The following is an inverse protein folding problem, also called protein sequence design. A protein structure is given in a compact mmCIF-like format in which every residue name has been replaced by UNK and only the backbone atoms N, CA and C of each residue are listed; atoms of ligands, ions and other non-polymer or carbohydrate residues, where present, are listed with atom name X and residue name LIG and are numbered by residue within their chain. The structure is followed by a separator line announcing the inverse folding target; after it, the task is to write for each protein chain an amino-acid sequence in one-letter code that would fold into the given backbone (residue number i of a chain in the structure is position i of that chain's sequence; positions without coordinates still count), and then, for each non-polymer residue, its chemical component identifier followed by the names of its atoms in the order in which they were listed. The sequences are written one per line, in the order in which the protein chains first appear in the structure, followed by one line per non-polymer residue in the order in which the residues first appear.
data_IF_006939618838
#
_entry.id   IF_006939618838
#
_cell.length_a   1.000
_cell.length_b   1.000
_cell.length_c   1.000
_cell.angle_alpha   90.00
_cell.angle_beta   90.00
_cell.angle_gamma   90.00
#
_symmetry.space_group_name_H-M   'P 1'
#
loop_
_entity.id
_entity.type
_entity.pdbx_description
1 polymer ?
#
# COMPACT_ATOMS: atom_id res chain seq x y z
N UNK A 1 -0.64 -0.89 22.73
CA UNK A 1 1.24 -0.10 22.94
C UNK A 1 1.29 0.21 21.61
N UNK A 2 1.69 -0.90 20.50
CA UNK A 2 1.86 -0.81 19.13
C UNK A 2 0.94 0.16 18.33
N UNK A 3 -0.44 -0.54 18.77
CA UNK A 3 -1.84 0.12 17.60
C UNK A 3 -1.77 1.86 17.96
N UNK A 4 -1.66 2.12 19.56
CA UNK A 4 -1.94 3.76 19.36
C UNK A 4 -0.44 4.55 19.03
N UNK A 5 0.92 3.87 18.93
CA UNK A 5 2.24 4.46 18.00
C UNK A 5 1.79 4.62 16.62
N UNK A 6 1.03 3.50 15.89
CA UNK A 6 0.59 3.48 14.65
C UNK A 6 0.09 4.35 14.52
N UNK A 7 -1.38 4.89 15.25
CA UNK A 7 -2.37 5.61 14.58
C UNK A 7 -1.88 6.94 15.01
N UNK A 8 -1.10 7.44 16.09
CA UNK A 8 -0.19 9.01 16.30
C UNK A 8 1.02 9.16 14.97
N UNK A 9 1.20 8.30 14.35
CA UNK A 9 1.93 8.70 13.26
C UNK A 9 0.89 8.82 12.01
N UNK A 10 0.15 8.03 11.92
CA UNK A 10 -0.87 8.20 10.69
C UNK A 10 -1.20 9.59 10.77
N UNK A 11 -1.72 9.84 11.99
CA UNK A 11 -2.54 11.44 12.36
C UNK A 11 -1.41 12.53 11.98
N UNK A 12 -0.64 12.04 12.66
CA UNK A 12 0.66 13.34 11.99
C UNK A 12 0.83 13.47 10.13
N UNK A 13 1.14 12.26 9.93
CA UNK A 13 1.31 12.31 8.59
C UNK A 13 -0.02 13.04 7.80
N UNK A 14 -1.19 12.48 8.09
CA UNK A 14 -2.80 12.96 7.59
C UNK A 14 -2.83 14.12 7.96
N UNK A 15 -2.02 15.00 8.96
CA UNK A 15 -2.35 16.31 9.15
C UNK A 15 -1.22 17.63 8.66
N UNK A 16 -0.02 16.70 8.32
CA UNK A 16 0.76 17.56 6.98
C UNK A 16 0.18 17.11 5.78
N UNK A 17 -0.66 16.42 5.34
CA UNK A 17 -1.35 16.31 4.12
C UNK A 17 -2.33 17.39 4.23
N UNK A 18 -3.41 17.79 5.21
CA UNK A 18 -4.35 19.05 5.48
C UNK A 18 -3.33 20.25 5.40
N UNK A 19 -2.28 20.20 5.96
CA UNK A 19 -1.56 21.47 6.06
C UNK A 19 -1.47 22.22 4.84
N UNK A 20 -1.38 21.18 3.82
CA UNK A 20 -0.57 21.11 1.99
C UNK A 20 -1.59 21.34 1.54
N UNK A 21 -2.54 20.84 1.68
CA UNK A 21 -3.62 20.20 0.86
C UNK A 21 -5.37 21.22 1.32
N UNK A 22 -5.42 21.61 2.22
CA UNK A 22 -6.61 22.35 3.03
C UNK A 22 -7.78 21.96 3.22
N UNK A 23 -7.62 20.15 3.20
CA UNK A 23 -9.18 20.02 3.41
C UNK A 23 -10.55 19.89 4.08
N UNK A 24 -11.38 19.97 3.77
CA UNK A 24 -12.27 20.59 3.88
C UNK A 24 -13.13 19.74 5.64
N UNK A 25 -12.85 18.62 5.64
CA UNK A 25 -13.25 17.79 6.70
C UNK A 25 -11.90 16.97 7.04
N UNK A 26 -10.85 17.49 7.67
CA UNK A 26 -9.41 16.74 7.69
C UNK A 26 -9.88 15.20 8.78
N UNK A 27 -10.53 15.86 10.02
CA UNK A 27 -10.84 14.59 10.88
C UNK A 27 -11.92 14.03 10.48
N UNK A 28 -12.94 13.90 9.68
CA UNK A 28 -13.84 13.54 9.58
C UNK A 28 -13.16 11.88 8.34
N UNK A 29 -13.02 12.52 7.83
CA UNK A 29 -11.64 11.87 6.56
C UNK A 29 -10.93 10.90 7.21
N UNK A 30 -10.26 11.24 8.11
CA UNK A 30 -9.12 10.27 9.07
C UNK A 30 -10.08 8.71 9.50
N UNK A 31 -10.95 9.43 10.35
CA UNK A 31 -11.81 8.84 10.98
C UNK A 31 -12.49 8.01 10.33
N UNK A 32 -12.85 7.71 8.96
CA UNK A 32 -13.26 7.49 7.95
C UNK A 32 -11.97 6.39 7.22
N UNK A 33 -11.08 6.70 7.47
CA UNK A 33 -10.21 6.20 6.58
C UNK A 33 -9.73 4.76 7.81
N UNK A 34 -9.16 5.60 9.28
CA UNK A 34 -8.89 4.81 9.93
C UNK A 34 -9.78 3.72 10.45
N UNK A 35 -11.44 4.02 10.49
CA UNK A 35 -12.16 2.75 10.58
C UNK A 35 -12.80 2.07 8.84
N UNK A 36 -11.68 2.28 8.23
CA UNK A 36 -12.14 1.24 6.97
C UNK A 36 -10.91 0.42 6.80
N UNK A 37 -9.56 0.73 7.42
CA UNK A 37 -8.52 0.09 7.76
C UNK A 37 -8.45 -0.87 8.99
N UNK A 38 -9.26 -0.23 10.07
CA UNK A 38 -9.76 -0.88 11.14
C UNK A 38 -10.92 -2.18 11.16
N UNK A 39 -11.02 -2.27 9.52
CA UNK A 39 -12.21 -3.57 9.78
C UNK A 39 -12.17 -5.11 10.10
N UNK A 40 -12.76 -5.54 10.71
CA UNK A 40 -12.17 -6.86 11.89
C UNK A 40 -12.00 -8.06 10.56
N UNK A 41 -12.35 -7.87 8.92
CA UNK A 41 -12.00 -8.85 8.16
C UNK A 41 -10.47 -8.97 7.79
N UNK A 42 -9.83 -7.61 7.93
CA UNK A 42 -8.60 -7.36 7.32
C UNK A 42 -7.13 -7.68 8.31
N UNK A 43 -6.31 -8.26 7.51
CA UNK A 43 -5.93 -9.01 8.53
C UNK A 43 -4.25 -8.43 8.03
N UNK A 44 -4.42 -8.32 6.93
CA UNK A 44 -2.70 -7.52 6.31
C UNK A 44 -3.00 -5.92 6.08
N UNK A 45 -4.18 -6.33 4.98
CA UNK A 45 -4.45 -4.53 4.43
C UNK A 45 -5.41 -3.86 5.76
N UNK A 46 -4.33 -3.65 6.81
CA UNK A 46 -4.91 -2.78 8.11
C UNK A 46 -4.23 -1.87 8.51
N UNK A 47 -4.55 -0.89 9.45
CA UNK A 47 -3.68 -0.01 9.89
C UNK A 47 -2.67 -0.13 9.86
N UNK A 48 -1.77 -1.84 10.36
CA UNK A 48 -0.30 -1.84 10.09
C UNK A 48 0.57 -2.22 8.67
N UNK A 49 -0.06 -2.08 7.83
CA UNK A 49 0.30 -1.88 6.32
C UNK A 49 0.28 -0.40 5.87
N UNK A 50 -0.99 0.27 6.05
CA UNK A 50 -0.67 1.47 5.79
C UNK A 50 0.43 2.35 7.06
N UNK A 51 0.63 1.85 8.08
CA UNK A 51 1.80 2.77 8.91
C UNK A 51 3.02 1.78 8.43
N UNK A 52 3.39 0.84 7.86
CA UNK A 52 5.02 0.49 7.80
C UNK A 52 5.17 1.34 5.83
N UNK A 53 3.75 1.39 5.41
CA UNK A 53 3.69 2.17 4.08
C UNK A 53 4.45 3.75 4.41
N UNK A 54 3.35 4.44 4.90
CA UNK A 54 3.76 5.99 5.45
C UNK A 54 5.16 5.81 6.48
N UNK A 55 5.72 4.64 7.01
CA UNK A 55 6.49 4.79 7.65
C UNK A 55 8.04 4.81 6.98
N UNK A 56 8.13 3.99 5.97
CA UNK A 56 8.94 4.33 4.57
C UNK A 56 8.85 5.28 3.91
N UNK A 57 7.33 5.89 3.65
CA UNK A 57 7.84 6.78 2.93
C UNK A 57 8.23 7.86 3.34
N UNK A 58 7.69 8.37 4.78
CA UNK A 58 8.53 9.04 5.40
C UNK A 58 10.04 9.12 5.51
N UNK A 59 10.74 8.25 5.58
CA UNK A 59 12.15 7.88 5.29
C UNK A 59 12.85 7.98 4.01
N UNK A 60 12.37 8.09 3.32
CA UNK A 60 12.49 8.30 1.71
C UNK A 60 11.93 9.87 1.13
N UNK A 61 11.24 10.71 2.07
CA UNK A 61 10.77 11.82 1.28
C UNK A 61 11.70 12.74 0.20
N UNK A 62 12.96 12.85 0.52
CA UNK A 62 14.01 13.52 -0.33
C UNK A 62 14.34 12.64 -1.74
N UNK A 63 13.74 11.64 -2.02
CA UNK A 63 13.81 11.08 -3.00
C UNK A 63 12.40 10.90 -4.22
N UNK A 64 11.51 11.79 -3.58
CA UNK A 64 10.13 11.86 -3.91
C UNK A 64 10.57 13.54 -4.54
N UNK A 65 9.63 14.10 -5.81
CA UNK A 65 9.17 15.22 -6.54
C UNK A 65 7.89 16.03 -5.75
N UNK A 66 6.85 14.69 -5.45
CA UNK A 66 5.46 15.22 -4.92
C UNK A 66 5.62 13.94 -4.04
N UNK A 67 5.80 14.51 -2.60
CA UNK A 67 6.00 13.52 -1.67
C UNK A 67 4.61 13.17 -0.79
N UNK A 68 3.68 14.81 -0.83
CA UNK A 68 2.73 14.72 -0.77
C UNK A 68 1.72 13.88 -1.46
N UNK A 69 1.43 13.87 -2.52
CA UNK A 69 0.88 12.77 -3.56
C UNK A 69 0.91 11.30 -3.57
N UNK A 70 2.11 10.76 -2.98
CA UNK A 70 2.88 9.71 -2.81
C UNK A 70 1.84 9.08 -1.59
N UNK A 71 2.16 10.12 -0.53
CA UNK A 71 1.59 10.09 0.61
C UNK A 71 -0.08 9.99 0.32
N UNK A 72 -0.40 11.39 0.04
CA UNK A 72 -2.31 10.72 -0.53
C UNK A 72 -2.31 9.49 -0.87
N UNK A 73 -1.70 8.93 -2.06
CA UNK A 73 -2.28 8.01 -2.87
C UNK A 73 -2.52 6.38 -1.83
N UNK A 74 -1.44 6.60 -1.17
CA UNK A 74 -0.78 5.58 0.44
C UNK A 74 -2.04 5.51 1.16
N UNK A 75 -2.66 6.71 2.13
CA UNK A 75 -3.84 6.49 2.62
C UNK A 75 -4.80 5.96 1.51
N UNK A 76 -5.23 6.37 0.31
CA UNK A 76 -6.72 5.66 0.07
C UNK A 76 -6.46 4.19 -1.09
N UNK A 77 -5.26 4.16 -1.49
CA UNK A 77 -4.41 2.51 -1.91
C UNK A 77 -5.89 1.53 -1.96
N UNK A 78 -5.74 1.14 -0.10
CA UNK A 78 -6.49 -0.12 -0.17
C UNK A 78 -8.16 0.50 0.91
N UNK A 79 -7.86 1.89 0.94
CA UNK A 79 -9.38 2.16 1.53
C UNK A 79 -10.84 1.29 1.62
N UNK A 80 -11.02 0.97 0.26
CA UNK A 80 -11.76 -0.46 -0.10
C UNK A 80 -10.39 -1.72 0.19
N UNK A 81 -11.17 -2.78 0.61
CA UNK A 81 -10.87 -3.85 0.50
C UNK A 81 -11.79 -4.67 0.95
N UNK A 82 -12.12 -5.89 -0.16
CA UNK A 82 -12.66 -7.02 0.29
C UNK A 82 -12.07 -8.10 -0.46
N UNK A 83 -11.34 -8.97 -0.57
CA UNK A 83 -10.40 -10.28 -0.69
C UNK A 83 -11.08 -11.36 -1.96
N UNK A 84 -12.52 -10.55 -1.95
CA UNK A 84 -13.33 -11.91 -3.02
C UNK A 84 -13.49 -10.77 -4.14
N UNK A 85 -13.41 -9.57 -4.07
CA UNK A 85 -13.99 -8.72 -5.09
C UNK A 85 -12.58 -8.25 -5.72
N UNK A 86 -12.73 -8.20 -7.10
CA UNK A 86 -11.44 -7.67 -8.15
C UNK A 86 -11.51 -6.10 -8.65
N UNK A 87 -11.89 -5.71 -7.65
CA UNK A 87 -12.40 -4.24 -8.14
C UNK A 87 -11.79 -2.99 -6.87
N UNK A 88 -11.48 -3.55 -6.04
CA UNK A 88 -10.98 -3.38 -4.46
C UNK A 88 -10.21 -1.39 -5.15
N UNK A 89 -8.46 -1.44 -5.76
CA UNK A 89 -8.31 -0.34 -6.43
C UNK A 89 -9.04 1.05 -6.94
N UNK A 90 -10.40 0.46 -7.80
CA UNK A 90 -11.09 1.25 -8.59
C UNK A 90 -12.09 1.88 -7.19
N UNK A 91 -12.78 0.95 -6.57
CA UNK A 91 -13.68 1.58 -5.45
C UNK A 91 -12.74 2.78 -4.84
N UNK A 92 -11.09 2.07 -3.98
CA UNK A 92 -10.51 3.07 -3.62
C UNK A 92 -10.27 4.41 -4.23
N UNK A 93 -10.51 4.12 -5.73
CA UNK A 93 -10.17 5.70 -6.19
C UNK A 93 -11.42 6.60 -6.50
N UNK A 94 -12.52 5.48 -6.63
CA UNK A 94 -13.73 6.56 -6.79
C UNK A 94 -14.15 7.13 -5.23
N UNK A 95 -13.72 6.16 -4.01
CA UNK A 95 -13.66 7.23 -2.56
C UNK A 95 -13.15 8.29 -2.67
N UNK A 96 -11.79 8.47 -3.05
CA UNK A 96 -10.68 9.18 -3.19
C UNK A 96 -11.16 9.89 -3.81
N UNK A 97 -11.95 9.99 -4.97
CA UNK A 97 -12.48 11.02 -5.70
C UNK A 97 -13.21 11.86 -5.49
N UNK A 98 -14.78 11.09 -4.45
CA UNK A 98 -15.77 11.26 -3.87
C UNK A 98 -15.43 12.51 -2.59
N UNK A 99 -13.91 12.10 -1.85
CA UNK A 99 -13.75 12.88 -0.67
C UNK A 99 -13.07 14.02 -0.99
N UNK A 100 -12.12 14.33 -2.20
CA UNK A 100 -10.74 14.81 -2.24
C UNK A 100 -11.78 15.85 -3.58
N UNK A 101 -12.69 15.58 -4.01
CA UNK A 101 -12.77 16.33 -5.82
C UNK A 101 -12.60 18.06 -5.20
N UNK A 102 -13.32 17.97 -4.18
CA UNK A 102 -13.44 19.57 -3.57
C UNK A 102 -12.33 20.78 -3.03
N UNK A 103 -11.64 19.89 -2.62
CA UNK A 103 -10.32 20.40 -1.79
C UNK A 103 -9.45 19.89 -2.80
N UNK A 104 -8.95 19.22 -4.14
CA UNK A 104 -7.70 19.08 -4.84
C UNK A 104 -8.09 19.88 -6.22
N UNK A 105 -7.04 20.22 -6.81
CA UNK A 105 -6.70 20.84 -8.30
C UNK A 105 -7.70 19.67 -9.22
N UNK A 106 -8.10 19.81 -10.49
CA UNK A 106 -8.49 18.78 -11.16
C UNK A 106 -7.04 17.90 -11.33
N UNK A 107 -5.99 18.37 -12.16
CA UNK A 107 -4.70 17.68 -12.47
C UNK A 107 -4.24 16.91 -11.41
N UNK A 108 -4.10 17.34 -9.96
CA UNK A 108 -3.53 16.25 -8.68
C UNK A 108 -5.14 15.58 -8.40
N UNK A 109 -6.24 15.51 -8.57
CA UNK A 109 -6.82 14.65 -8.57
C UNK A 109 -6.74 13.67 -9.66
N UNK A 110 -6.77 13.91 -10.77
CA UNK A 110 -6.96 13.07 -11.59
C UNK A 110 -5.43 12.42 -11.52
N UNK A 111 -4.60 12.30 -11.14
CA UNK A 111 -2.93 12.46 -11.00
C UNK A 111 -3.21 11.28 -9.80
N UNK A 112 -3.57 11.30 -8.88
CA UNK A 112 -3.80 10.54 -7.50
C UNK A 112 -4.76 9.89 -7.99
N UNK A 113 -5.87 9.71 -7.88
CA UNK A 113 -6.64 8.74 -8.79
C UNK A 113 -6.24 7.57 -9.83
N UNK A 114 -5.44 7.92 -10.21
CA UNK A 114 -4.65 7.22 -11.24
C UNK A 114 -3.28 6.33 -10.84
N UNK A 115 -2.84 7.09 -9.97
CA UNK A 115 -1.90 6.41 -8.94
C UNK A 115 -2.32 5.49 -7.88
N UNK A 116 -3.66 5.31 -7.49
CA UNK A 116 -4.42 4.35 -6.61
C UNK A 116 -4.78 3.32 -7.29
N UNK A 117 -5.29 3.18 -9.11
CA UNK A 117 -5.97 2.38 -9.96
C UNK A 117 -4.55 1.50 -10.08
N UNK A 118 -3.38 2.32 -10.49
CA UNK A 118 -2.10 1.13 -10.85
C UNK A 118 -1.65 0.32 -9.45
N UNK A 119 -1.90 0.94 -8.32
CA UNK A 119 -1.22 -0.25 -7.03
C UNK A 119 -2.33 -1.33 -7.56
N UNK A 120 -3.41 -1.69 -8.28
CA UNK A 120 -3.71 -3.31 -8.30
C UNK A 120 -3.11 -3.78 -9.44
N UNK A 121 -2.05 -3.45 -10.24
CA UNK A 121 -1.20 -4.57 -11.47
C UNK A 121 0.07 -4.39 -11.03
N UNK A 122 0.75 -3.09 -10.30
CA UNK A 122 2.09 -2.63 -10.19
C UNK A 122 3.17 -2.90 -11.27
N UNK A 123 2.02 -2.34 -12.76
CA UNK A 123 2.45 -2.56 -14.20
C UNK A 123 3.90 -1.78 -14.18
N UNK A 124 4.79 -1.70 -14.91
CA UNK A 124 5.94 -0.73 -15.19
C UNK A 124 5.21 0.92 -15.36
N UNK A 125 5.63 1.53 -15.23
CA UNK A 125 5.78 3.13 -15.42
C UNK A 125 6.82 4.03 -15.60
N UNK A 126 6.84 4.93 -16.36
CA UNK A 126 7.91 6.09 -16.71
C UNK A 126 7.59 7.39 -15.48
N UNK A 127 7.06 7.03 -14.28
CA UNK A 127 6.74 8.33 -13.24
C UNK A 127 7.73 7.52 -12.31
N UNK A 128 8.43 8.37 -11.88
CA UNK A 128 9.53 8.15 -10.71
C UNK A 128 8.70 8.46 -9.37
N UNK A 129 7.87 9.24 -9.16
CA UNK A 129 6.85 9.00 -7.98
C UNK A 129 6.18 7.73 -7.79
N UNK A 130 5.55 7.43 -8.98
CA UNK A 130 5.17 6.16 -9.31
C UNK A 130 5.58 4.79 -8.82
N UNK A 131 6.95 4.66 -9.52
CA UNK A 131 7.59 3.76 -9.48
C UNK A 131 7.78 3.59 -7.65
N UNK A 132 8.25 4.82 -6.57
CA UNK A 132 8.24 4.73 -5.67
C UNK A 132 7.28 4.52 -4.59
N UNK A 133 5.80 4.94 -5.27
CA UNK A 133 4.89 4.47 -4.41
C UNK A 133 4.04 2.95 -4.71
N UNK A 134 4.37 2.25 -6.12
CA UNK A 134 4.32 0.71 -5.99
C UNK A 134 5.46 0.29 -5.48
N UNK A 135 6.82 0.50 -5.44
CA UNK A 135 7.73 -0.58 -4.54
C UNK A 135 7.66 0.01 -3.61
N UNK A 136 6.88 1.35 -2.68
CA UNK A 136 6.81 1.31 -1.14
C UNK A 136 5.68 0.23 -1.17
N UNK A 137 4.66 -0.06 -1.68
CA UNK A 137 3.24 -0.86 -1.25
C UNK A 137 4.20 -2.65 -1.39
N UNK A 138 5.08 -2.83 -2.60
CA UNK A 138 5.74 -3.83 -2.49
C UNK A 138 6.91 -4.18 -1.45
N UNK A 139 6.97 -3.30 -0.36
CA UNK A 139 8.16 -3.31 0.43
C UNK A 139 8.09 -4.75 1.42
N UNK A 140 7.03 -4.90 1.37
CA UNK A 140 7.02 -6.03 2.27
C UNK A 140 7.36 -7.35 2.30
N UNK A 141 8.00 -7.77 1.00
CA UNK A 141 8.28 -8.85 0.21
C UNK A 141 9.99 -8.99 0.87
N UNK A 142 10.24 -7.63 1.01
CA UNK A 142 11.80 -7.72 1.90
C UNK A 142 11.81 -7.66 3.48
N UNK A 143 10.45 -7.28 4.21
CA UNK A 143 10.83 -7.12 5.58
C UNK A 143 11.46 -8.30 5.69
N UNK A 144 11.89 -8.04 7.46
CA UNK A 144 12.31 -8.91 8.47
C UNK A 144 12.06 -10.20 8.52
N UNK A 145 12.54 -11.41 8.50
CA UNK A 145 11.83 -12.60 8.09
C UNK A 145 10.74 -12.83 9.10
N UNK A 146 10.56 -12.66 10.61
CA UNK A 146 9.61 -12.85 11.09
C UNK A 146 8.47 -12.08 10.78
N UNK A 147 8.32 -10.99 10.44
CA UNK A 147 7.68 -9.88 9.99
C UNK A 147 7.08 -10.59 8.30
N UNK A 148 8.01 -10.77 7.91
CA UNK A 148 7.42 -11.78 6.43
C UNK A 148 6.75 -12.69 6.40
N UNK A 149 6.65 -13.44 7.74
CA UNK A 149 5.90 -14.53 8.12
C UNK A 149 4.73 -14.47 8.36
N UNK A 150 4.63 -12.81 9.18
CA UNK A 150 3.40 -12.50 10.04
C UNK A 150 2.66 -12.44 8.66
N UNK A 151 3.22 -11.56 8.01
CA UNK A 151 2.53 -11.42 6.22
C UNK A 151 1.83 -12.31 5.29
N UNK A 152 2.68 -13.57 5.20
CA UNK A 152 2.03 -14.56 4.78
C UNK A 152 0.88 -15.28 5.53
N UNK A 153 0.99 -15.16 7.25
CA UNK A 153 -0.36 -15.26 8.18
C UNK A 153 -1.80 -14.73 8.21
N UNK A 154 -0.79 -13.46 7.46
CA UNK A 154 -2.23 -12.23 7.43
C UNK A 154 -3.03 -12.77 6.59
N UNK A 155 -2.24 -12.86 4.96
CA UNK A 155 -2.77 -12.99 3.73
C UNK A 155 -3.61 -14.29 3.26
N UNK A 156 -2.77 -15.40 4.11
CA UNK A 156 -3.65 -16.36 4.60
C UNK A 156 -5.24 -16.42 5.12
N UNK A 157 -5.18 -15.96 6.36
CA UNK A 157 -6.64 -14.93 7.09
C UNK A 157 -7.32 -14.84 5.89
N UNK A 158 -6.89 -13.40 5.50
CA UNK A 158 -7.78 -12.17 4.49
C UNK A 158 -8.29 -13.71 3.83
N UNK A 159 -7.55 -14.52 2.69
CA UNK A 159 -8.08 -16.04 1.75
C UNK A 159 -8.56 -17.17 2.67
N UNK A 160 -8.64 -17.25 3.56
CA UNK A 160 -9.03 -18.21 4.24
C UNK A 160 -10.67 -18.78 4.25
N UNK A 161 -11.53 -18.41 2.97
CA UNK A 161 -12.33 -18.74 1.98
C UNK A 161 -12.37 -19.58 1.04
N UNK A 162 -10.62 -19.47 0.56
CA UNK A 162 -10.44 -20.43 -0.21
C UNK A 162 -10.13 -22.36 0.25
N UNK A 163 -10.48 -23.13 -0.38
CA UNK A 163 -9.53 -24.72 0.17
C UNK A 163 -7.96 -24.50 0.14
N UNK A 164 -7.68 -24.82 1.38
CA UNK A 164 -6.09 -24.68 2.02
C UNK A 164 -5.18 -24.99 0.71
N UNK A 165 -5.55 -26.15 -0.39
CA UNK A 165 -4.87 -26.54 -1.55
C UNK A 165 -4.50 -25.68 -2.77
N UNK A 166 -6.12 -24.68 -2.93
CA UNK A 166 -6.44 -23.74 -3.69
C UNK A 166 -5.21 -22.73 -3.50
N UNK A 167 -6.34 -22.25 -2.23
CA UNK A 167 -5.26 -21.03 -1.78
C UNK A 167 -3.34 -21.21 -1.72
N UNK A 168 -3.14 -22.64 -1.82
CA UNK A 168 -1.50 -22.44 -1.50
C UNK A 168 -1.11 -22.54 -3.34
N UNK A 169 -1.71 -23.40 -4.28
CA UNK A 169 -1.41 -22.85 -5.68
C UNK A 169 -1.27 -21.78 -5.80
N UNK A 170 -2.81 -21.11 -6.04
CA UNK A 170 -2.65 -19.53 -5.98
C UNK A 170 -1.64 -18.80 -5.36
N UNK A 171 -1.73 -18.24 -4.19
CA UNK A 171 -0.53 -18.03 -3.52
C UNK A 171 0.91 -18.31 -4.14
N UNK A 172 1.50 -19.54 -4.44
CA UNK A 172 2.39 -19.51 -5.16
C UNK A 172 2.70 -19.09 -6.57
N UNK A 173 1.59 -19.25 -7.69
CA UNK A 173 1.55 -18.07 -8.49
C UNK A 173 1.87 -17.18 -8.53
N UNK A 174 1.11 -16.14 -7.69
CA UNK A 174 1.77 -14.57 -6.96
C UNK A 174 3.02 -14.03 -7.06
N UNK A 175 3.54 -15.08 -5.56
CA UNK A 175 4.91 -15.17 -5.35
C UNK A 175 5.78 -15.43 -6.08
N UNK A 176 5.72 -16.34 -7.29
CA UNK A 176 6.34 -16.87 -8.43
C UNK A 176 6.82 -15.48 -9.49
N UNK A 177 5.38 -14.69 -9.56
CA UNK A 177 5.78 -13.53 -10.72
C UNK A 177 6.46 -12.72 -10.14
N UNK A 178 6.50 -12.33 -8.40
CA UNK A 178 7.33 -11.23 -8.56
C UNK A 178 8.55 -11.84 -8.22
N UNK A 179 9.04 -13.26 -7.71
CA UNK A 179 10.36 -13.93 -8.00
C UNK A 179 10.61 -14.00 -9.25
N UNK A 180 10.26 -13.68 -10.19
CA UNK A 180 10.45 -13.61 -11.70
C UNK A 180 10.88 -12.63 -12.44
N UNK A 181 10.30 -11.33 -11.57
CA UNK A 181 10.44 -10.18 -12.22
C UNK A 181 12.00 -9.59 -11.86
N UNK A 182 12.34 -9.07 -13.06
CA UNK A 182 14.10 -8.52 -12.98
C UNK A 182 14.12 -7.44 -13.86
N UNK A 183 14.08 -6.32 -12.90
CA UNK A 183 14.04 -6.11 -11.60
C UNK A 183 12.52 -6.14 -10.74
N UNK A 184 12.78 -6.85 -9.67
CA UNK A 184 11.20 -6.95 -8.97
C UNK A 184 10.86 -5.00 -8.05
N UNK A 185 11.90 -4.08 -8.49
CA UNK A 185 11.21 -3.12 -7.80
C UNK A 185 11.56 -2.67 -9.06
N UNK A 186 11.02 -1.40 -9.23
CA UNK A 186 11.35 -0.31 -10.40
C UNK A 186 12.07 0.94 -9.93
N UNK A 187 12.68 1.23 -8.98
CA UNK A 187 13.85 2.21 -8.41
C UNK A 187 14.85 2.06 -8.46
N UNK A 188 15.72 2.45 -8.92
CA UNK A 188 17.16 2.35 -7.92
C UNK A 188 17.64 1.83 -6.71
N UNK A 189 16.90 2.61 -5.71
CA UNK A 189 16.77 2.85 -4.44
C UNK A 189 16.07 1.00 -3.93
N UNK A 190 15.08 1.18 -4.43
CA UNK A 190 14.34 -0.14 -3.84
C UNK A 190 14.74 -1.50 -4.48
N UNK A 191 15.77 -1.53 -5.64
CA UNK A 191 16.27 -2.50 -6.07
C UNK A 191 17.98 -2.73 -5.44
N UNK A 192 17.93 -1.80 -5.09
CA UNK A 192 19.63 -2.05 -4.29
C UNK A 192 19.40 -2.15 -2.40
N UNK A 193 18.53 -1.56 -2.09
CA UNK A 193 18.35 -1.61 -0.39
C UNK A 193 17.27 -2.87 -0.52
N UNK A 194 16.06 -3.53 -0.91
CA UNK A 194 15.06 -4.45 -0.36
C UNK A 194 15.14 -5.75 -1.51
N UNK A 195 15.61 -5.58 -3.01
CA UNK A 195 15.70 -6.68 -3.60
C UNK A 195 16.37 -7.95 -3.40
N UNK A 196 17.56 -7.77 -2.48
CA UNK A 196 18.15 -9.02 -2.11
C UNK A 196 17.11 -9.69 -0.98
N UNK A 197 16.74 -9.00 -0.13
CA UNK A 197 16.07 -9.64 0.84
C UNK A 197 13.95 -10.09 0.54
N UNK A 198 13.64 -9.37 -0.84
CA UNK A 198 12.70 -9.59 -1.16
C UNK A 198 12.47 -11.24 -1.72
N UNK A 199 13.84 -11.32 -2.71
CA UNK A 199 14.05 -12.67 -3.58
C UNK A 199 14.01 -13.94 -2.46
N UNK A 200 14.83 -13.35 -1.10
CA UNK A 200 15.53 -14.07 -0.13
C UNK A 200 14.28 -15.09 0.35
N UNK A 201 13.20 -14.24 0.68
CA UNK A 201 11.98 -14.25 1.62
C UNK A 201 10.65 -15.00 0.23
N UNK A 202 10.57 -14.39 -1.02
CA UNK A 202 10.14 -15.47 -2.13
C UNK A 202 10.54 -16.58 -2.15
N UNK A 203 11.63 -16.71 -2.49
CA UNK A 203 12.53 -18.32 -2.62
C UNK A 203 11.83 -19.23 -1.33
N UNK A 204 11.79 -18.84 -0.29
CA UNK A 204 11.73 -19.83 1.15
C UNK A 204 10.16 -20.19 1.01
N UNK A 205 9.43 -19.38 -0.02
CA UNK A 205 7.94 -20.16 0.12
C UNK A 205 7.54 -20.86 -0.77
N UNK A 206 8.73 -20.55 -2.02
CA UNK A 206 8.77 -21.01 -3.75
C UNK A 206 9.47 -22.35 -3.48
N UNK A 207 10.50 -22.44 -2.91
CA UNK A 207 10.87 -24.12 -2.68
C UNK A 207 9.99 -25.05 -1.56
#
# INVERSE_FOLDING_TARGET
MMMQLYLSKLEHVWFELHQHYHFSEPQKILDELIAAYGEKQRAYHSVQHLYECLSLHLSIQSELNDPSAVALALWFHDAIYNPQAPDNELKSAELFEQLMAQDLLPDTLAKIKRWILATQKHALTDETDLQFLLDIDLAILAAPPERFIQYEQQIQQEYAWFEPEVYSIKRKEVLMHFYQSEPLYQTAYFQKNFELNAKQNLRKILE
#
